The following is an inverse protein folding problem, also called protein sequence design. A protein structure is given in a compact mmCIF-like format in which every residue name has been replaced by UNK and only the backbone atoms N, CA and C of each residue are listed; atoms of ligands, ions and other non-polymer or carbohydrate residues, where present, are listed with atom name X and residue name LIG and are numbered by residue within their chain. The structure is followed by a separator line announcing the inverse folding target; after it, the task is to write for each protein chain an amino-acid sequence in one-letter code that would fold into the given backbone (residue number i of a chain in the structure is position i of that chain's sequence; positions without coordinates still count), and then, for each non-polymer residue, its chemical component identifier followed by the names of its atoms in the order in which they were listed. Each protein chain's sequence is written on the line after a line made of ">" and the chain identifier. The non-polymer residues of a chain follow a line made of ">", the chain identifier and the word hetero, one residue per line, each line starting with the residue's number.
data_IF_526872034606
#
_entry.id   IF_526872034606
#
_cell.length_a   1.000
_cell.length_b   1.000
_cell.length_c   1.000
_cell.angle_alpha   90.00
_cell.angle_beta   90.00
_cell.angle_gamma   90.00
#
_symmetry.space_group_name_H-M   'P 1'
#
loop_
_entity.id
_entity.type
_entity.pdbx_description
1 polymer ?
#
# COMPACT_ATOMS: atom_id res chain seq x y z
N UNK A 1 -34.06 -6.04 -12.80
CA UNK A 1 -31.93 -5.98 -13.44
C UNK A 1 -31.44 -4.92 -12.49
N UNK A 2 -29.97 -5.07 -12.42
CA UNK A 2 -29.12 -4.50 -11.46
C UNK A 2 -28.37 -3.91 -12.59
N UNK A 3 -28.08 -2.31 -12.10
CA UNK A 3 -27.61 -1.49 -13.04
C UNK A 3 -26.31 -0.86 -11.99
N UNK A 4 -25.06 -1.32 -12.87
CA UNK A 4 -23.73 -1.32 -12.12
C UNK A 4 -23.31 0.16 -12.03
N UNK A 5 -23.21 0.82 -10.90
CA UNK A 5 -22.55 2.07 -10.53
C UNK A 5 -21.41 2.13 -10.79
N UNK A 6 -20.69 3.06 -11.76
CA UNK A 6 -19.17 3.80 -12.33
C UNK A 6 -17.99 2.97 -10.76
N UNK A 7 -17.05 2.79 -10.57
CA UNK A 7 -15.99 2.85 -9.12
C UNK A 7 -15.65 3.86 -9.38
N UNK A 8 -15.43 5.36 -8.10
CA UNK A 8 -14.42 6.66 -8.61
C UNK A 8 -13.26 6.30 -8.94
N UNK A 9 -12.92 7.31 -9.36
CA UNK A 9 -11.75 7.50 -9.68
C UNK A 9 -10.28 7.12 -8.44
N UNK A 10 -9.45 6.72 -8.63
CA UNK A 10 -8.47 7.49 -7.30
C UNK A 10 -7.16 8.17 -8.27
N UNK A 11 -6.68 9.05 -8.23
CA UNK A 11 -6.16 10.15 -8.90
C UNK A 11 -4.95 10.60 -7.87
N UNK A 12 -3.75 10.71 -8.60
CA UNK A 12 -2.67 11.37 -8.17
C UNK A 12 -2.87 12.88 -7.35
N UNK A 13 -1.68 13.35 -6.93
CA UNK A 13 -1.83 14.53 -6.25
C UNK A 13 -2.48 15.81 -7.86
N UNK A 14 -2.09 15.77 -8.60
CA UNK A 14 -2.15 16.72 -9.45
C UNK A 14 -3.70 16.07 -10.80
N UNK A 15 -4.18 15.38 -10.30
CA UNK A 15 -5.52 14.80 -10.89
C UNK A 15 -5.21 14.11 -11.90
N UNK A 16 -3.97 13.29 -11.72
CA UNK A 16 -3.86 12.38 -13.05
C UNK A 16 -4.62 11.04 -12.45
N UNK A 17 -4.87 10.21 -13.39
CA UNK A 17 -5.89 8.99 -13.16
C UNK A 17 -5.22 7.82 -12.78
N UNK A 18 -4.63 7.42 -11.69
CA UNK A 18 -3.90 6.10 -11.53
C UNK A 18 -4.85 4.99 -10.78
N UNK A 19 -6.37 4.97 -10.76
CA UNK A 19 -7.05 4.05 -11.33
C UNK A 19 -8.72 4.56 -11.79
N UNK A 20 -8.97 3.89 -12.96
CA UNK A 20 -10.21 4.22 -13.55
C UNK A 20 -11.12 3.11 -13.67
N UNK A 21 -12.64 3.30 -13.80
CA UNK A 21 -13.47 2.13 -14.42
C UNK A 21 -13.52 2.19 -15.57
N UNK A 22 -13.58 1.50 -16.09
CA UNK A 22 -14.29 1.25 -17.91
C UNK A 22 -15.49 0.84 -18.13
N UNK A 23 -16.30 0.63 -19.11
CA UNK A 23 -17.83 0.29 -19.20
C UNK A 23 -16.58 -0.73 -20.24
N UNK A 24 -17.03 -2.28 -20.03
CA UNK A 24 -16.89 -3.55 -20.70
C UNK A 24 -18.26 -4.32 -20.43
N UNK A 25 -18.41 -5.28 -21.36
CA UNK A 25 -19.71 -5.93 -21.48
C UNK A 25 -19.56 -7.41 -20.89
N UNK A 26 -20.39 -8.09 -20.37
CA UNK A 26 -21.17 -9.42 -20.12
C UNK A 26 -21.64 -10.17 -21.51
N UNK A 27 -21.16 -11.09 -22.11
CA UNK A 27 -22.21 -11.77 -23.32
C UNK A 27 -22.90 -12.84 -22.72
N UNK A 28 -24.18 -12.90 -23.16
CA UNK A 28 -25.25 -13.50 -22.47
C UNK A 28 -26.11 -14.25 -23.50
N UNK A 29 -26.55 -15.75 -22.94
CA UNK A 29 -27.10 -16.83 -24.38
C UNK A 29 -28.31 -17.12 -23.72
N UNK A 30 -29.64 -17.24 -24.20
CA UNK A 30 -30.67 -17.10 -23.84
C UNK A 30 -30.68 -18.58 -24.08
N UNK A 31 -30.34 -19.97 -23.89
CA UNK A 31 -30.66 -21.02 -24.24
C UNK A 31 -32.19 -22.10 -25.13
N UNK A 32 -32.74 -21.43 -24.17
CA UNK A 32 -34.17 -21.73 -24.28
C UNK A 32 -34.85 -21.21 -25.57
N UNK A 33 -34.59 -19.77 -26.29
CA UNK A 33 -34.59 -19.74 -27.16
C UNK A 33 -34.24 -19.95 -28.45
N UNK A 34 -33.04 -20.72 -28.45
CA UNK A 34 -32.34 -21.43 -29.56
C UNK A 34 -33.08 -22.94 -30.01
N UNK A 35 -33.92 -22.39 -30.83
CA UNK A 35 -34.64 -23.82 -31.69
C UNK A 35 -34.10 -24.61 -31.76
N UNK A 36 -33.38 -24.92 -32.58
CA UNK A 36 -32.85 -25.92 -33.80
C UNK A 36 -30.84 -26.23 -32.93
N UNK A 37 -30.51 -27.56 -32.90
CA UNK A 37 -28.95 -27.72 -33.22
C UNK A 37 -28.22 -27.52 -33.82
N UNK A 38 -28.92 -26.58 -35.34
CA UNK A 38 -28.02 -25.70 -36.68
C UNK A 38 -27.56 -24.53 -35.99
N UNK A 39 -28.55 -23.80 -35.68
CA UNK A 39 -28.56 -22.51 -35.22
C UNK A 39 -27.70 -22.34 -33.99
N UNK A 40 -27.87 -23.64 -33.00
CA UNK A 40 -26.74 -23.91 -31.65
C UNK A 40 -25.50 -23.85 -31.53
N UNK A 41 -25.26 -24.91 -32.86
CA UNK A 41 -23.51 -24.77 -33.57
C UNK A 41 -22.98 -23.31 -34.20
N UNK A 42 -24.27 -22.92 -34.99
CA UNK A 42 -23.50 -21.97 -35.65
C UNK A 42 -23.48 -20.81 -34.83
N UNK A 43 -24.23 -20.66 -33.97
CA UNK A 43 -23.57 -19.56 -32.81
C UNK A 43 -22.89 -19.90 -31.79
N UNK A 44 -22.32 -21.24 -31.55
CA UNK A 44 -21.21 -22.01 -31.08
C UNK A 44 -19.90 -21.27 -31.78
N UNK A 45 -20.09 -21.71 -33.35
CA UNK A 45 -19.01 -21.14 -34.20
C UNK A 45 -18.67 -19.90 -33.83
N UNK A 46 -19.49 -19.25 -34.69
CA UNK A 46 -19.55 -17.53 -34.44
C UNK A 46 -18.68 -16.84 -32.95
N UNK A 47 -18.94 -17.22 -31.93
CA UNK A 47 -19.34 -17.01 -30.65
C UNK A 47 -17.71 -17.39 -30.12
N UNK A 48 -17.34 -18.59 -30.29
CA UNK A 48 -15.93 -18.86 -30.21
C UNK A 48 -14.83 -18.37 -30.60
N UNK A 49 -15.13 -17.92 -32.20
CA UNK A 49 -14.11 -17.20 -32.57
C UNK A 49 -13.77 -15.71 -32.17
N UNK A 50 -15.48 -15.12 -32.04
CA UNK A 50 -15.25 -13.58 -31.49
C UNK A 50 -14.54 -13.89 -30.27
N UNK A 51 -14.91 -14.41 -29.52
CA UNK A 51 -14.41 -14.19 -27.82
C UNK A 51 -13.14 -15.49 -27.84
N UNK A 52 -12.83 -15.43 -28.75
CA UNK A 52 -11.79 -16.28 -28.18
C UNK A 52 -11.89 -17.57 -27.07
N UNK A 53 -12.88 -18.46 -27.28
CA UNK A 53 -13.37 -19.67 -26.10
C UNK A 53 -13.54 -20.42 -26.87
N UNK A 54 -12.51 -21.94 -26.12
CA UNK A 54 -13.19 -23.45 -26.78
C UNK A 54 -14.55 -23.87 -27.09
N UNK A 55 -14.85 -23.90 -28.42
CA UNK A 55 -15.98 -23.96 -28.89
C UNK A 55 -17.52 -25.21 -28.22
N UNK A 56 -15.95 -26.29 -27.77
CA UNK A 56 -16.84 -27.22 -27.01
C UNK A 56 -17.49 -27.07 -25.86
N UNK A 57 -16.67 -25.92 -25.10
CA UNK A 57 -17.03 -25.25 -23.61
C UNK A 57 -18.22 -24.48 -24.02
N UNK A 58 -17.74 -23.86 -25.21
CA UNK A 58 -19.10 -22.85 -25.33
C UNK A 58 -20.63 -23.57 -25.93
N UNK A 59 -20.38 -24.88 -26.40
CA UNK A 59 -21.39 -25.06 -26.81
C UNK A 59 -22.30 -25.86 -25.46
N UNK A 60 -21.43 -26.23 -24.90
CA UNK A 60 -21.88 -27.15 -23.99
C UNK A 60 -22.78 -26.02 -22.77
N UNK A 61 -22.43 -24.75 -22.63
CA UNK A 61 -22.91 -23.75 -22.25
C UNK A 61 -24.22 -23.72 -22.88
N UNK A 62 -24.11 -23.61 -24.13
CA UNK A 62 -25.48 -23.01 -24.56
C UNK A 62 -26.60 -23.80 -25.01
N UNK A 63 -25.80 -25.36 -24.62
CA UNK A 63 -26.97 -26.39 -24.76
C UNK A 63 -27.83 -26.78 -23.68
N UNK A 64 -27.26 -26.46 -22.60
CA UNK A 64 -28.33 -26.29 -21.50
C UNK A 64 -29.31 -26.06 -21.44
N UNK A 65 -30.38 -26.07 -20.75
CA UNK A 65 -31.94 -26.43 -20.17
C UNK A 65 -32.16 -25.06 -19.41
N UNK A 66 -31.60 -24.10 -19.74
CA UNK A 66 -31.46 -22.35 -18.64
C UNK A 66 -32.18 -21.49 -19.86
N UNK A 67 -33.08 -20.43 -18.95
CA UNK A 67 -33.43 -19.85 -19.63
C UNK A 67 -32.49 -18.57 -19.75
N UNK A 68 -30.99 -18.60 -19.23
CA UNK A 68 -29.79 -17.18 -19.13
C UNK A 68 -28.30 -17.92 -18.93
N UNK A 69 -27.45 -17.88 -19.43
CA UNK A 69 -25.73 -17.85 -19.29
C UNK A 69 -25.33 -16.89 -19.72
N UNK A 70 -24.12 -16.78 -18.78
CA UNK A 70 -23.30 -15.94 -19.05
C UNK A 70 -22.11 -16.60 -19.82
N UNK A 71 -21.91 -16.50 -21.02
CA UNK A 71 -21.08 -16.74 -21.95
C UNK A 71 -19.55 -16.64 -21.73
N UNK A 72 -19.25 -15.02 -21.78
CA UNK A 72 -17.84 -14.50 -21.84
C UNK A 72 -18.55 -13.08 -20.18
N UNK A 73 -17.66 -13.08 -19.73
CA UNK A 73 -17.74 -11.87 -18.90
C UNK A 73 -16.59 -10.90 -19.32
N UNK A 74 -17.18 -9.21 -19.22
CA UNK A 74 -16.09 -8.39 -19.23
C UNK A 74 -14.96 -8.00 -20.54
N UNK A 75 -15.88 -8.74 -21.83
CA UNK A 75 -15.46 -8.25 -22.77
C UNK A 75 -14.93 -6.68 -23.05
N UNK A 76 -14.38 -6.44 -24.06
CA UNK A 76 -14.13 -4.87 -23.92
C UNK A 76 -14.35 -4.24 -25.64
N UNK A 77 -14.80 -2.76 -25.80
CA UNK A 77 -14.91 -2.10 -26.85
C UNK A 77 -15.13 -3.07 -27.97
N UNK A 78 -13.74 -3.11 -28.24
CA UNK A 78 -13.82 -3.94 -29.59
C UNK A 78 -14.38 -5.11 -29.95
N UNK A 79 -14.41 -6.13 -28.93
CA UNK A 79 -14.63 -7.74 -28.79
C UNK A 79 -16.38 -7.12 -29.24
N UNK A 80 -17.12 -6.61 -28.29
CA UNK A 80 -18.34 -5.91 -28.01
C UNK A 80 -18.62 -5.84 -29.37
N UNK A 81 -18.00 -4.46 -30.26
CA UNK A 81 -18.70 -4.76 -31.45
C UNK A 81 -18.91 -5.41 -32.50
N UNK A 82 -18.05 -6.66 -31.98
CA UNK A 82 -17.84 -7.89 -33.21
C UNK A 82 -18.75 -8.55 -32.81
N UNK A 83 -19.56 -8.42 -31.32
CA UNK A 83 -20.51 -9.66 -31.24
C UNK A 83 -21.89 -8.67 -31.54
N UNK A 84 -21.94 -7.38 -31.49
CA UNK A 84 -23.14 -6.71 -32.14
C UNK A 84 -23.19 -6.51 -33.32
N UNK A 85 -22.76 -6.59 -34.04
CA UNK A 85 -22.44 -6.57 -35.24
C UNK A 85 -23.03 -8.39 -35.69
N UNK A 86 -22.47 -9.30 -35.23
CA UNK A 86 -23.17 -10.68 -34.87
C UNK A 86 -24.92 -10.56 -34.96
N UNK A 87 -25.04 -10.21 -33.92
CA UNK A 87 -26.30 -10.15 -33.58
C UNK A 87 -27.40 -9.29 -34.80
N UNK A 88 -26.64 -8.14 -34.81
CA UNK A 88 -27.86 -7.70 -36.09
C UNK A 88 -27.73 -8.17 -37.45
N UNK A 89 -26.51 -8.85 -38.07
CA UNK A 89 -26.40 -9.30 -38.87
C UNK A 89 -27.33 -10.88 -39.08
N UNK A 90 -27.49 -11.58 -38.29
CA UNK A 90 -28.36 -12.65 -38.36
C UNK A 90 -29.22 -12.04 -37.74
N UNK A 91 -30.00 -11.34 -37.36
CA UNK A 91 -31.04 -11.49 -36.32
C UNK A 91 -31.51 -11.52 -35.32
N UNK A 92 -30.39 -12.30 -34.65
CA UNK A 92 -30.59 -13.23 -32.69
C UNK A 92 -31.41 -12.24 -31.86
N UNK A 93 -32.02 -12.97 -31.33
CA UNK A 93 -33.15 -12.42 -30.80
C UNK A 93 -32.31 -12.61 -28.74
N UNK A 94 -31.43 -14.16 -29.32
CA UNK A 94 -30.79 -14.87 -27.78
C UNK A 94 -29.94 -14.63 -27.39
N UNK A 95 -28.67 -13.42 -27.99
CA UNK A 95 -27.66 -13.13 -27.17
C UNK A 95 -27.85 -11.76 -27.36
N UNK A 96 -26.94 -11.57 -26.07
CA UNK A 96 -27.13 -9.89 -25.24
C UNK A 96 -26.20 -9.97 -25.06
N UNK A 97 -25.88 -8.25 -24.83
CA UNK A 97 -24.60 -7.65 -23.95
C UNK A 97 -25.33 -6.97 -23.43
N UNK A 98 -24.47 -7.31 -21.89
CA UNK A 98 -25.23 -6.38 -20.38
C UNK A 98 -23.66 -5.71 -20.13
N UNK A 99 -23.71 -4.55 -20.02
CA UNK A 99 -22.74 -3.67 -19.80
C UNK A 99 -22.71 -4.18 -18.08
N UNK A 100 -21.18 -4.07 -17.72
CA UNK A 100 -20.57 -4.53 -16.51
C UNK A 100 -19.32 -3.11 -16.68
N UNK A 101 -18.90 -3.13 -15.52
CA UNK A 101 -17.62 -2.53 -15.53
C UNK A 101 -16.23 -3.28 -15.02
N UNK A 102 -15.34 -2.57 -15.12
CA UNK A 102 -13.98 -2.93 -15.25
C UNK A 102 -12.43 -2.00 -14.25
N UNK A 103 -12.02 -2.79 -13.64
CA UNK A 103 -11.25 -1.76 -12.95
C UNK A 103 -9.96 -1.67 -13.69
N UNK A 104 -8.87 -0.51 -14.24
CA UNK A 104 -7.80 -0.63 -14.88
C UNK A 104 -6.95 0.56 -14.17
N UNK A 105 -5.53 0.00 -14.01
CA UNK A 105 -4.58 0.38 -13.71
C UNK A 105 -3.64 0.91 -14.77
N UNK A 106 -3.44 2.36 -14.96
CA UNK A 106 -3.10 2.57 -16.41
C UNK A 106 -1.33 2.06 -16.25
N UNK A 107 -0.72 2.85 -15.17
CA UNK A 107 1.17 2.26 -15.17
C UNK A 107 1.35 1.18 -14.62
N UNK A 108 0.51 -0.15 -14.85
CA UNK A 108 1.03 -1.22 -14.10
C UNK A 108 1.35 -1.62 -12.77
N UNK A 109 2.21 -2.11 -12.78
CA UNK A 109 2.39 -2.03 -11.21
C UNK A 109 2.95 -0.44 -10.44
N UNK A 110 2.97 0.24 -10.58
CA UNK A 110 2.91 1.84 -10.14
C UNK A 110 2.28 1.75 -8.83
N UNK A 111 2.69 2.20 -8.05
CA UNK A 111 2.16 1.92 -6.53
C UNK A 111 1.11 1.06 -6.38
N UNK A 112 1.59 -0.07 -6.58
CA UNK A 112 0.65 -1.21 -6.97
C UNK A 112 0.55 -1.92 -5.21
N UNK A 113 1.06 -1.67 -4.68
CA UNK A 113 0.62 -2.14 -2.87
C UNK A 113 -0.05 -0.85 -2.28
N UNK A 114 0.17 0.84 -2.57
CA UNK A 114 -0.52 1.74 -2.42
C UNK A 114 -2.26 1.46 -2.70
N UNK A 115 -2.09 1.38 -4.08
CA UNK A 115 -3.73 1.42 -4.67
C UNK A 115 -4.02 0.55 -3.97
N UNK A 116 -3.46 -0.80 -4.14
CA UNK A 116 -4.24 -2.17 -4.18
C UNK A 116 -5.08 -2.37 -5.32
N UNK A 117 -5.69 -3.34 -5.40
CA UNK A 117 -6.79 -3.86 -6.35
C UNK A 117 -8.10 -4.20 -5.58
N UNK A 118 -9.11 -4.53 -6.82
CA UNK A 118 -10.57 -4.99 -6.66
C UNK A 118 -10.79 -6.08 -6.83
N UNK A 119 -11.88 -6.71 -6.09
CA UNK A 119 -12.15 -8.39 -6.89
C UNK A 119 -13.25 -8.36 -7.65
N UNK A 120 -14.01 -9.36 -7.98
CA UNK A 120 -14.79 -9.47 -9.11
C UNK A 120 -15.99 -8.90 -9.06
N UNK A 121 -16.42 -8.38 -7.58
CA UNK A 121 -17.27 -7.85 -7.71
C UNK A 121 -17.59 -6.22 -7.35
N UNK A 122 -15.95 -5.58 -7.83
CA UNK A 122 -15.69 -4.56 -7.49
C UNK A 122 -15.54 -3.91 -6.08
N UNK A 123 -15.26 -5.19 -5.22
CA UNK A 123 -15.29 -4.67 -3.61
C UNK A 123 -13.73 -4.06 -3.74
N UNK A 124 -13.26 -3.23 -3.12
CA UNK A 124 -11.48 -3.06 -2.63
C UNK A 124 -10.93 -4.16 -1.87
N UNK A 125 -10.02 -4.92 -1.95
CA UNK A 125 -9.56 -5.67 -1.57
C UNK A 125 -8.29 -5.57 -0.76
N UNK A 126 -7.46 -4.60 -0.86
CA UNK A 126 -5.94 -4.11 -0.49
C UNK A 126 -5.86 -2.84 -0.54
N UNK A 127 -5.25 -2.16 -0.27
CA UNK A 127 -4.55 -0.68 -0.41
C UNK A 127 -5.50 0.67 -0.49
N UNK A 128 -6.00 1.58 -0.79
CA UNK A 128 -6.41 2.52 -1.26
C UNK A 128 -7.75 1.82 -1.59
N UNK A 129 -7.73 0.99 -2.11
CA UNK A 129 -9.06 0.29 -3.09
C UNK A 129 -9.79 0.15 -1.85
N UNK A 130 -9.39 -1.17 -0.98
CA UNK A 130 -10.19 -1.27 0.35
C UNK A 130 -10.03 -0.12 1.43
N UNK A 131 -9.36 0.63 2.11
CA UNK A 131 -9.69 1.78 2.51
C UNK A 131 -10.72 2.54 2.40
N UNK A 132 -10.51 2.94 1.23
CA UNK A 132 -11.72 3.81 0.72
C UNK A 132 -13.11 3.67 -0.03
N UNK A 133 -13.21 2.08 0.08
CA UNK A 133 -14.61 0.90 -0.71
C UNK A 133 -15.32 2.19 -0.70
N UNK A 134 -16.13 2.48 0.77
CA UNK A 134 -17.59 2.57 0.69
C UNK A 134 -17.24 4.24 0.20
N UNK A 135 -16.31 5.47 0.40
CA UNK A 135 -15.71 6.01 -0.86
C UNK A 135 -16.18 5.60 -2.76
N UNK A 136 -15.53 5.19 -2.71
CA UNK A 136 -15.31 4.81 -4.35
C UNK A 136 -16.20 3.82 -4.98
N UNK A 137 -17.13 3.20 -4.09
CA UNK A 137 -18.06 2.24 -4.47
C UNK A 137 -19.37 3.37 -4.48
N UNK A 138 -19.89 3.09 -6.07
CA UNK A 138 -21.02 3.85 -5.80
C UNK A 138 -21.98 2.83 -5.56
N UNK A 139 -23.16 3.33 -5.56
CA UNK A 139 -24.62 2.99 -5.32
C UNK A 139 -25.46 1.92 -6.79
N UNK A 140 -25.25 0.66 -6.90
CA UNK A 140 -26.22 0.15 -7.95
C UNK A 140 -27.86 0.76 -8.11
N UNK A 141 -28.38 0.97 -9.42
CA UNK A 141 -29.21 1.32 -9.93
C UNK A 141 -30.29 -0.14 -9.79
N UNK A 142 -31.62 0.07 -10.18
CA UNK A 142 -32.07 -1.04 -10.23
C UNK A 142 -33.68 -1.08 -11.23
N UNK A 143 -33.44 -2.10 -12.42
CA UNK A 143 -34.68 -1.57 -13.06
C UNK A 143 -35.77 -2.59 -12.67
N UNK A 144 -36.73 -2.68 -12.26
CA UNK A 144 -37.57 -3.59 -11.74
C UNK A 144 -39.15 -3.45 -12.47
N UNK A 145 -39.15 -4.90 -13.17
CA UNK A 145 -40.01 -5.12 -14.40
C UNK A 145 -40.94 -6.39 -13.29
N UNK A 146 -42.26 -5.97 -13.66
CA UNK A 146 -43.15 -6.57 -13.41
C UNK A 146 -43.63 -7.76 -14.52
N UNK A 147 -43.84 -8.87 -14.34
CA UNK A 147 -43.20 -10.12 -15.38
C UNK A 147 -45.15 -10.50 -14.77
N UNK A 148 -45.66 -10.74 -15.68
CA UNK A 148 -47.15 -11.75 -15.76
C UNK A 148 -46.24 -13.43 -15.49
N UNK A 149 -47.46 -14.37 -15.08
CA UNK A 149 -47.12 -15.84 -14.81
C UNK A 149 -46.56 -16.43 -16.18
N UNK A 150 -46.76 -15.63 -17.07
CA UNK A 150 -45.53 -16.07 -18.30
C UNK A 150 -44.49 -15.87 -18.50
N UNK A 151 -44.01 -15.31 -18.09
CA UNK A 151 -42.92 -14.26 -18.13
C UNK A 151 -42.80 -12.82 -19.22
N UNK A 152 -43.87 -12.74 -19.83
CA UNK A 152 -43.94 -11.39 -20.54
C UNK A 152 -43.61 -10.13 -20.03
N UNK A 153 -43.97 -9.15 -20.15
CA UNK A 153 -43.33 -7.89 -19.56
C UNK A 153 -45.05 -7.65 -19.31
N UNK A 154 -45.68 -7.03 -18.27
CA UNK A 154 -46.33 -6.42 -18.36
C UNK A 154 -47.28 -5.05 -18.78
N UNK A 155 -47.82 -4.95 -19.65
CA UNK A 155 -48.46 -3.36 -20.18
C UNK A 155 -48.88 -2.20 -19.40
N UNK A 156 -48.57 -1.63 -18.81
CA UNK A 156 -49.03 -0.77 -18.11
C UNK A 156 -48.11 -0.37 -16.40
N UNK A 157 -46.87 0.48 -16.56
CA UNK A 157 -46.93 1.25 -14.92
C UNK A 157 -46.30 1.01 -13.96
N UNK A 158 -45.69 -0.66 -14.03
CA UNK A 158 -44.96 -1.33 -13.02
C UNK A 158 -43.37 -1.35 -13.26
N UNK A 159 -42.63 -0.68 -13.88
CA UNK A 159 -41.36 -0.92 -14.13
C UNK A 159 -40.65 1.04 -12.87
N UNK A 160 -40.32 0.51 -12.21
CA UNK A 160 -39.18 0.99 -11.23
C UNK A 160 -37.86 1.14 -11.56
N UNK A 161 -37.66 2.83 -12.90
CA UNK A 161 -36.07 3.01 -12.69
C UNK A 161 -35.54 3.24 -11.56
N UNK A 162 -34.69 2.80 -10.67
CA UNK A 162 -34.14 3.64 -9.71
C UNK A 162 -32.15 3.81 -10.74
N UNK A 163 -31.79 5.16 -11.02
CA UNK A 163 -30.20 4.96 -11.23
C UNK A 163 -29.51 4.66 -10.45
N UNK A 164 -27.85 4.26 -11.07
CA UNK A 164 -27.34 4.19 -10.18
C UNK A 164 -26.72 5.47 -9.53
N UNK A 165 -26.17 5.28 -8.58
CA UNK A 165 -24.99 6.34 -8.33
C UNK A 165 -23.64 6.31 -8.32
N UNK A 166 -22.85 7.25 -8.88
CA UNK A 166 -21.53 6.93 -9.24
C UNK A 166 -20.42 6.84 -7.91
N UNK A 167 -20.08 6.33 -7.75
CA UNK A 167 -18.31 6.61 -6.55
C UNK A 167 -18.04 8.10 -6.46
N UNK A 168 -17.55 8.28 -5.42
CA UNK A 168 -16.70 9.70 -5.40
C UNK A 168 -15.14 9.23 -5.72
N UNK A 169 -14.82 10.12 -5.98
CA UNK A 169 -13.18 10.08 -6.39
C UNK A 169 -12.42 10.27 -5.02
N UNK A 170 -11.24 9.58 -4.93
CA UNK A 170 -10.18 9.68 -4.04
C UNK A 170 -8.86 10.44 -4.36
N UNK A 171 -8.07 11.82 -4.30
CA UNK A 171 -7.46 12.05 -4.96
C UNK A 171 -6.12 11.86 -3.76
N UNK A 172 -4.92 11.45 -4.25
CA UNK A 172 -3.64 10.95 -3.11
C UNK A 172 -2.47 12.45 -2.91
N UNK A 173 -1.94 11.93 -2.24
CA UNK A 173 -0.93 12.69 -1.81
C UNK A 173 0.10 12.55 -2.69
N UNK A 174 0.37 11.19 -3.27
CA UNK A 174 1.37 10.24 -4.13
C UNK A 174 1.55 12.00 -5.40
N UNK A 175 2.64 12.00 -5.79
CA UNK A 175 3.47 12.80 -6.87
C UNK A 175 3.96 11.37 -7.55
N UNK A 176 3.27 11.36 -8.78
CA UNK A 176 4.11 10.79 -9.86
C UNK A 176 5.02 10.49 -9.91
N UNK A 177 5.86 11.89 -10.40
CA UNK A 177 7.17 11.77 -10.32
C UNK A 177 8.12 11.39 -9.23
N UNK A 178 7.78 11.68 -8.25
CA UNK A 178 8.23 11.27 -6.50
C UNK A 178 8.29 9.67 -6.99
N UNK A 179 7.00 9.24 -6.94
CA UNK A 179 6.85 7.58 -6.95
C UNK A 179 7.80 6.99 -7.89
N UNK A 180 7.34 7.01 -8.98
CA UNK A 180 8.46 6.93 -10.25
C UNK A 180 10.09 6.59 -10.00
N UNK A 181 10.54 7.56 -9.37
CA UNK A 181 11.80 7.96 -9.11
C UNK A 181 11.89 6.98 -8.06
N UNK A 182 11.26 7.03 -6.77
CA UNK A 182 11.13 5.75 -5.83
C UNK A 182 11.30 4.50 -6.43
N UNK A 183 10.62 4.17 -7.53
CA UNK A 183 10.29 2.64 -7.59
C UNK A 183 11.34 2.24 -8.51
N UNK A 184 11.95 3.21 -9.29
CA UNK A 184 13.13 2.97 -10.08
C UNK A 184 14.27 2.81 -9.80
N UNK A 185 14.73 3.65 -8.08
CA UNK A 185 15.98 3.62 -7.44
C UNK A 185 15.84 2.48 -6.61
N UNK A 186 14.33 2.71 -6.07
CA UNK A 186 14.38 0.89 -5.57
C UNK A 186 14.86 -0.51 -6.04
N UNK A 187 14.47 -0.23 -7.26
CA UNK A 187 14.51 -1.79 -8.37
C UNK A 187 16.22 -1.67 -9.06
N UNK A 188 16.80 -0.62 -9.02
CA UNK A 188 18.15 -0.13 -9.41
C UNK A 188 18.89 -0.89 -7.80
N UNK A 189 18.82 -0.51 -6.71
CA UNK A 189 19.48 -0.58 -5.48
C UNK A 189 18.84 -2.11 -5.43
N UNK A 190 18.38 -3.10 -5.66
CA UNK A 190 17.83 -4.23 -5.20
C UNK A 190 18.61 -5.26 -6.42
N UNK A 191 18.68 -4.61 -7.26
CA UNK A 191 19.54 -4.97 -8.47
C UNK A 191 21.22 -5.22 -8.29
N UNK A 192 21.57 -4.03 -7.90
CA UNK A 192 23.08 -3.21 -7.56
C UNK A 192 23.98 -4.63 -6.44
N UNK A 193 22.75 -4.31 -5.68
CA UNK A 193 23.23 -5.13 -4.15
C UNK A 193 22.57 -6.25 -3.86
N UNK A 194 21.99 -7.23 -4.77
CA UNK A 194 21.90 -8.30 -4.81
C UNK A 194 21.01 -8.67 -3.55
N UNK A 195 20.04 -7.92 -3.11
CA UNK A 195 19.11 -8.37 -1.89
C UNK A 195 17.87 -9.19 -2.46
N UNK A 196 18.15 -9.91 -1.22
CA UNK A 196 17.14 -11.49 -1.48
C UNK A 196 16.07 -11.04 -0.92
N UNK A 197 15.37 -9.99 0.02
CA UNK A 197 14.66 -9.95 1.07
C UNK A 197 13.99 -8.64 0.21
N UNK A 198 13.75 -7.80 1.18
CA UNK A 198 12.64 -6.83 1.48
C UNK A 198 13.12 -5.65 1.10
N UNK A 199 12.60 -4.45 0.33
CA UNK A 199 13.18 -3.17 0.37
C UNK A 199 12.20 -2.09 0.48
N UNK A 200 11.80 -1.29 1.37
CA UNK A 200 10.76 0.08 0.69
C UNK A 200 11.55 1.39 0.91
N UNK A 201 10.92 1.99 0.75
CA UNK A 201 11.31 3.59 0.17
C UNK A 201 10.19 4.37 0.55
N UNK A 202 10.12 5.66 1.81
CA UNK A 202 9.18 6.80 2.01
C UNK A 202 9.90 8.05 1.47
N UNK A 203 8.86 8.80 1.06
CA UNK A 203 8.96 10.30 0.76
C UNK A 203 7.64 10.85 1.09
N UNK A 204 8.24 11.75 2.06
CA UNK A 204 6.68 12.69 3.04
C UNK A 204 7.14 13.79 3.19
N UNK A 205 6.39 15.16 3.15
CA UNK A 205 6.79 15.96 3.25
C UNK A 205 6.46 16.39 4.98
N UNK A 206 8.04 16.68 5.28
CA UNK A 206 7.87 17.06 6.97
C UNK A 206 7.14 18.25 7.53
N UNK A 207 6.72 18.70 6.81
CA UNK A 207 5.53 20.15 7.09
C UNK A 207 4.19 19.66 7.66
N UNK A 208 3.34 18.31 6.31
CA UNK A 208 2.02 18.42 6.30
C UNK A 208 1.79 17.15 6.82
N UNK A 209 3.26 16.02 6.46
CA UNK A 209 2.68 14.38 6.85
C UNK A 209 2.29 14.10 5.45
N UNK A 210 2.35 14.72 4.56
CA UNK A 210 1.53 13.99 2.87
C UNK A 210 2.45 12.91 2.49
N UNK A 211 2.68 11.79 2.26
CA UNK A 211 3.44 10.92 1.54
C UNK A 211 3.12 11.41 0.05
N UNK A 212 4.35 11.57 -0.42
CA UNK A 212 4.30 11.88 -1.77
C UNK A 212 4.81 10.99 -2.74
N UNK A 213 6.02 9.67 -2.02
CA UNK A 213 5.57 8.31 -2.59
C UNK A 213 5.71 7.33 -1.87
N UNK A 214 5.60 5.92 -1.89
CA UNK A 214 5.77 5.27 -1.40
C UNK A 214 6.07 3.79 -1.96
N UNK A 215 6.97 3.11 -1.82
CA UNK A 215 7.70 1.79 -2.63
C UNK A 215 7.93 0.92 -2.15
N UNK A 216 7.72 -0.56 -2.47
CA UNK A 216 8.09 -1.67 -1.84
C UNK A 216 8.07 -2.45 -2.91
N UNK A 217 9.42 -3.32 -3.13
CA UNK A 217 9.93 -4.14 -4.34
C UNK A 217 10.01 -5.72 -3.32
N UNK A 218 9.73 -6.56 -3.97
CA UNK A 218 9.12 -6.77 -5.29
C UNK A 218 7.80 -5.71 -5.27
N UNK A 219 7.36 -5.31 -6.57
CA UNK A 219 6.43 -4.98 -6.55
C UNK A 219 5.11 -5.88 -7.75
N UNK A 220 3.80 -5.50 -7.61
CA UNK A 220 3.00 -6.10 -8.52
C UNK A 220 2.42 -5.40 -9.39
N UNK A 221 1.44 -6.12 -10.31
CA UNK A 221 0.55 -5.30 -11.17
C UNK A 221 -0.84 -5.69 -10.70
N UNK A 222 -1.46 -4.39 -9.99
CA UNK A 222 -3.09 -4.39 -9.29
C UNK A 222 -4.05 -4.84 -10.85
N UNK A 223 -3.83 -4.67 -12.02
CA UNK A 223 -4.59 -5.34 -13.35
C UNK A 223 -4.53 -6.73 -13.94
N UNK A 224 -2.97 -7.61 -12.57
CA UNK A 224 -2.80 -9.19 -12.34
C UNK A 224 -2.56 -9.46 -11.16
N UNK A 225 -3.24 -8.88 -10.16
CA UNK A 225 -2.91 -9.11 -8.74
C UNK A 225 -2.93 -10.57 -8.29
N UNK A 226 -2.99 -12.03 -8.97
CA UNK A 226 -2.91 -13.02 -8.36
C UNK A 226 -1.84 -13.95 -9.54
N UNK A 227 -0.93 -13.34 -10.42
CA UNK A 227 -0.21 -13.76 -11.11
C UNK A 227 1.40 -13.38 -9.65
N UNK A 228 2.23 -14.36 -9.53
CA UNK A 228 3.30 -14.01 -8.54
C UNK A 228 4.07 -12.91 -9.38
N UNK A 229 4.43 -11.71 -8.93
CA UNK A 229 5.54 -11.46 -10.08
C UNK A 229 6.72 -11.57 -9.42
N UNK A 230 7.42 -11.80 -8.09
CA UNK A 230 8.35 -12.27 -7.49
C UNK A 230 8.69 -13.52 -8.15
N UNK A 231 10.56 -13.13 -9.02
CA UNK A 231 10.75 -14.52 -9.27
C UNK A 231 11.46 -15.73 -8.41
N UNK A 232 11.79 -15.26 -7.46
CA UNK A 232 12.31 -16.06 -5.99
C UNK A 232 10.96 -16.43 -5.63
N UNK A 233 9.72 -16.14 -5.38
CA UNK A 233 8.51 -16.82 -4.80
C UNK A 233 8.23 -17.98 -6.26
N UNK A 234 8.05 -17.76 -7.40
CA UNK A 234 7.64 -18.17 -8.07
C UNK A 234 8.64 -19.47 -8.11
N UNK A 235 10.11 -19.48 -8.32
CA UNK A 235 10.97 -20.60 -8.02
C UNK A 235 10.37 -21.39 -6.63
N UNK A 236 10.31 -20.88 -5.86
CA UNK A 236 9.67 -21.52 -4.18
C UNK A 236 8.59 -22.08 -4.93
N UNK A 237 7.81 -21.98 -5.72
CA UNK A 237 6.43 -22.34 -5.93
C UNK A 237 6.77 -23.70 -7.21
N UNK A 238 7.83 -23.93 -7.34
CA UNK A 238 8.33 -24.97 -8.67
C UNK A 238 8.48 -26.26 -7.70
N UNK A 239 8.12 -27.15 -8.15
CA UNK A 239 8.05 -28.50 -7.59
C UNK A 239 6.91 -28.88 -6.70
N UNK A 240 6.60 -28.37 -6.08
CA UNK A 240 5.20 -28.21 -5.66
C UNK A 240 3.89 -28.57 -6.19
N UNK A 241 3.03 -29.29 -5.35
CA UNK A 241 1.80 -29.74 -5.85
C UNK A 241 1.03 -29.96 -5.11
N UNK A 242 -0.57 -30.52 -5.15
CA UNK A 242 -1.86 -30.57 -4.14
C UNK A 242 -2.23 -29.32 -3.35
N UNK A 243 -2.10 -29.61 -2.12
CA UNK A 243 -2.45 -28.50 -1.10
C UNK A 243 -1.31 -27.91 -0.73
N UNK A 244 0.78 -28.55 -1.05
CA UNK A 244 1.36 -27.63 -0.44
C UNK A 244 1.48 -26.56 -1.62
N UNK A 245 0.98 -27.15 -2.90
CA UNK A 245 1.34 -26.17 -3.66
C UNK A 245 -0.15 -24.75 -3.55
N UNK A 246 -1.12 -25.20 -3.44
CA UNK A 246 -2.21 -23.96 -3.02
C UNK A 246 -1.63 -23.06 -1.94
N UNK A 247 -1.72 -23.69 -0.61
CA UNK A 247 -0.98 -23.00 0.43
C UNK A 247 0.18 -22.20 0.02
N UNK A 248 0.82 -22.39 -0.18
CA UNK A 248 2.37 -21.77 -0.75
C UNK A 248 2.15 -20.73 -1.43
N UNK A 249 0.87 -20.54 -2.73
CA UNK A 249 0.32 -19.58 -3.59
C UNK A 249 -0.35 -18.79 -3.26
N UNK A 250 -0.99 -19.19 -1.95
CA UNK A 250 -2.13 -18.38 -1.26
C UNK A 250 -0.46 -17.47 -0.07
N UNK A 251 0.33 -17.65 0.40
CA UNK A 251 1.13 -16.96 1.43
C UNK A 251 1.93 -16.47 0.44
N UNK A 252 2.48 -16.95 -1.28
CA UNK A 252 3.05 -15.74 -1.76
C UNK A 252 2.09 -14.82 -2.05
N UNK A 253 1.35 -14.65 -2.48
CA UNK A 253 -0.21 -13.54 -2.93
C UNK A 253 0.20 -12.50 -1.95
N UNK A 254 -0.53 -13.23 -0.21
CA UNK A 254 -0.20 -12.61 0.74
C UNK A 254 0.89 -11.92 0.87
N UNK A 255 1.92 -12.31 1.00
CA UNK A 255 2.93 -11.11 0.61
C UNK A 255 3.49 -10.16 -0.45
N UNK A 256 2.63 -10.68 -2.16
CA UNK A 256 3.00 -9.72 -2.71
C UNK A 256 1.87 -8.41 -2.54
N UNK A 257 0.80 -8.52 -1.68
CA UNK A 257 -0.09 -7.57 -1.55
C UNK A 257 0.03 -6.26 0.05
N UNK A 258 1.25 -7.23 0.65
CA UNK A 258 1.62 -6.24 1.58
C UNK A 258 2.00 -4.86 1.47
N UNK A 259 1.63 -3.71 1.67
CA UNK A 259 2.74 -2.64 1.88
C UNK A 259 3.78 -3.13 2.89
N UNK A 260 4.87 -3.31 2.51
CA UNK A 260 5.83 -3.87 3.66
C UNK A 260 6.56 -2.63 3.89
N UNK A 261 6.29 -1.22 4.07
CA UNK A 261 6.58 0.00 4.48
C UNK A 261 5.96 0.23 5.70
N UNK A 262 4.69 -0.20 5.78
CA UNK A 262 3.54 0.39 7.02
C UNK A 262 3.41 -1.16 7.72
N UNK A 263 4.02 -2.38 7.01
CA UNK A 263 3.43 -3.49 7.66
C UNK A 263 4.48 -4.37 8.39
N UNK A 264 5.58 -4.34 8.14
CA UNK A 264 7.16 -4.70 8.17
C UNK A 264 7.81 -4.44 9.35
N UNK A 265 7.71 -4.58 11.05
CA UNK A 265 8.64 -3.80 11.98
C UNK A 265 10.05 -4.43 11.75
N UNK A 266 11.01 -4.01 11.39
CA UNK A 266 12.84 -3.99 11.04
C UNK A 266 13.13 -3.06 12.56
N UNK A 267 14.73 -3.53 13.08
CA UNK A 267 15.82 -3.04 13.64
C UNK A 267 16.31 -1.80 12.76
N UNK A 268 15.99 -0.58 13.89
CA UNK A 268 16.38 0.76 12.21
C UNK A 268 17.91 1.29 12.84
N UNK A 269 18.43 0.37 13.64
CA UNK A 269 19.83 0.48 13.53
C UNK A 269 20.16 1.92 13.81
N UNK A 270 21.36 2.35 13.19
CA UNK A 270 22.27 3.67 13.83
C UNK A 270 21.27 4.80 13.41
N UNK A 271 19.86 5.05 12.41
CA UNK A 271 19.17 5.65 12.12
C UNK A 271 18.66 5.80 13.27
N UNK A 272 18.36 4.95 14.40
CA UNK A 272 17.42 5.29 15.38
C UNK A 272 18.62 6.02 16.68
N UNK A 273 19.83 6.58 16.35
CA UNK A 273 20.50 7.67 16.95
C UNK A 273 19.80 8.62 17.16
N UNK A 274 19.49 9.52 15.93
CA UNK A 274 19.01 10.33 15.70
C UNK A 274 17.54 10.80 17.10
N UNK A 275 16.95 9.92 17.18
CA UNK A 275 15.59 9.69 18.56
C UNK A 275 16.60 9.75 19.60
N UNK A 276 17.78 9.02 19.86
CA UNK A 276 18.37 9.13 21.36
C UNK A 276 18.83 10.32 21.63
N UNK A 277 19.40 11.07 20.59
CA UNK A 277 20.22 12.32 20.55
C UNK A 277 19.32 13.03 20.84
N UNK A 278 17.89 13.14 20.22
CA UNK A 278 17.10 14.51 20.15
C UNK A 278 16.75 14.05 21.53
N UNK A 279 16.46 13.02 22.24
CA UNK A 279 15.86 12.84 23.35
C UNK A 279 16.67 13.41 24.68
N UNK A 280 18.23 13.32 24.43
CA UNK A 280 19.14 13.91 25.27
C UNK A 280 19.11 14.85 25.13
N UNK A 281 19.33 15.66 24.30
CA UNK A 281 19.65 16.92 24.28
C UNK A 281 18.10 17.84 24.61
N UNK A 282 16.84 17.78 24.55
CA UNK A 282 15.83 18.10 24.70
C UNK A 282 16.02 17.55 26.50
N UNK A 283 15.96 16.79 26.80
CA UNK A 283 16.43 16.84 28.34
C UNK A 283 17.51 17.01 29.31
N UNK A 284 18.21 17.82 28.28
CA UNK A 284 19.50 18.69 28.58
C UNK A 284 20.41 17.70 29.51
N UNK A 285 20.40 16.42 29.46
CA UNK A 285 21.48 15.97 30.09
C UNK A 285 22.84 15.65 29.00
N UNK A 286 22.67 15.95 27.56
CA UNK A 286 24.13 15.68 26.99
C UNK A 286 23.63 17.39 26.20
N UNK A 287 25.09 17.84 25.84
CA UNK A 287 25.61 18.99 24.74
C UNK A 287 26.10 18.40 24.28
N UNK A 288 26.77 18.83 22.65
CA UNK A 288 27.50 18.73 21.46
C UNK A 288 28.96 18.60 21.91
N UNK A 289 29.18 19.41 22.72
CA UNK A 289 30.47 19.80 23.47
C UNK A 289 31.22 18.58 24.64
N UNK A 290 30.46 17.76 25.01
CA UNK A 290 30.42 17.07 25.96
C UNK A 290 31.12 15.82 25.71
N UNK A 291 32.22 15.39 26.55
CA UNK A 291 33.31 14.61 26.31
C UNK A 291 32.58 13.06 26.62
N UNK A 292 33.18 12.35 25.87
CA UNK A 292 32.72 10.67 26.34
C UNK A 292 33.91 9.73 25.89
N UNK A 293 34.12 8.90 26.62
CA UNK A 293 35.08 7.88 26.14
C UNK A 293 34.67 6.79 25.58
N UNK A 294 35.56 6.01 24.57
CA UNK A 294 34.95 5.22 23.22
C UNK A 294 36.38 4.10 23.49
N UNK A 295 36.30 3.21 24.11
CA UNK A 295 37.24 2.29 24.25
C UNK A 295 37.12 1.24 23.35
N UNK A 296 36.29 1.06 22.63
CA UNK A 296 36.32 0.12 21.59
C UNK A 296 35.12 -0.98 22.02
N UNK A 297 34.59 -1.14 23.08
CA UNK A 297 33.44 -1.99 24.28
C UNK A 297 33.30 -1.59 25.42
N UNK A 298 32.19 -1.69 25.47
CA UNK A 298 31.36 -1.57 27.10
C UNK A 298 30.69 -2.21 27.64
N UNK A 299 31.37 -2.69 29.12
CA UNK A 299 30.16 -3.58 29.53
C UNK A 299 29.06 -3.33 30.53
N UNK A 300 28.10 -3.65 30.26
CA UNK A 300 27.28 -3.20 31.17
C UNK A 300 26.17 -4.71 31.62
N UNK A 301 26.20 -4.52 32.66
CA UNK A 301 25.01 -5.72 33.78
C UNK A 301 25.15 -7.04 32.73
N UNK A 302 26.94 -7.92 32.55
CA UNK A 302 27.14 -8.91 32.10
C UNK A 302 27.29 -8.98 31.10
N UNK A 303 26.95 -7.98 30.04
CA UNK A 303 26.55 -8.45 28.21
C UNK A 303 28.01 -7.37 28.24
N UNK A 304 28.69 -7.46 26.78
CA UNK A 304 30.09 -6.40 26.45
C UNK A 304 29.19 -5.98 24.87
N UNK A 305 28.82 -5.00 24.99
CA UNK A 305 28.39 -4.10 23.47
C UNK A 305 29.84 -3.76 22.90
N UNK A 306 30.21 -4.32 21.76
CA UNK A 306 31.69 -4.10 20.86
C UNK A 306 31.33 -2.39 19.60
N UNK A 307 32.01 -1.31 19.54
CA UNK A 307 31.81 -0.91 18.81
C UNK A 307 32.28 -1.13 17.04
N UNK A 308 31.86 -0.63 16.19
CA UNK A 308 31.94 -1.14 14.76
C UNK A 308 34.07 -1.16 14.75
N UNK A 309 34.27 0.13 15.28
CA UNK A 309 35.71 0.18 15.18
C UNK A 309 36.72 -0.71 16.53
N UNK A 310 37.20 -1.15 15.89
CA UNK A 310 38.30 -2.29 17.12
C UNK A 310 39.09 -1.25 17.67
N UNK A 311 39.16 -1.36 19.66
CA UNK A 311 40.14 -0.28 19.35
C UNK A 311 39.64 1.04 20.05
N UNK A 312 38.51 1.18 19.57
CA UNK A 312 37.96 2.62 19.86
C UNK A 312 38.56 3.98 18.90
N UNK A 313 37.60 4.73 19.78
CA UNK A 313 38.11 6.11 19.24
C UNK A 313 39.15 7.29 20.37
N UNK A 314 38.97 6.65 21.52
CA UNK A 314 39.68 7.29 22.97
C UNK A 314 38.42 8.23 23.11
N UNK A 315 39.02 9.60 23.60
CA UNK A 315 37.88 10.73 23.67
C UNK A 315 37.15 11.17 22.74
N UNK A 316 36.05 11.33 22.62
CA UNK A 316 35.35 12.02 21.83
C UNK A 316 34.44 13.11 21.97
N UNK A 317 34.27 14.02 21.47
CA UNK A 317 32.95 14.68 22.32
C UNK A 317 31.55 14.35 21.49
N UNK A 318 30.75 14.36 22.40
CA UNK A 318 28.92 13.73 21.31
C UNK A 318 28.62 14.39 19.93
N UNK A 319 29.28 15.35 19.69
CA UNK A 319 29.17 15.49 18.10
C UNK A 319 30.17 15.01 17.61
N UNK A 320 30.91 14.15 17.71
CA UNK A 320 32.37 13.54 16.98
C UNK A 320 31.55 12.03 16.75
N UNK A 321 31.21 11.42 17.81
CA UNK A 321 30.48 10.32 18.43
C UNK A 321 29.40 9.98 17.61
N UNK A 322 28.30 11.34 16.75
CA UNK A 322 27.34 11.18 16.33
C UNK A 322 27.62 10.99 15.12
N UNK A 323 28.49 12.06 14.59
CA UNK A 323 29.12 12.18 13.12
C UNK A 323 30.10 10.78 12.82
N UNK A 324 30.91 10.07 13.80
CA UNK A 324 31.06 8.51 13.30
C UNK A 324 30.30 7.52 14.14
N UNK A 325 29.07 8.23 14.05
CA UNK A 325 28.29 6.57 14.65
C UNK A 325 28.24 5.81 15.76
N UNK A 326 28.98 6.24 16.96
CA UNK A 326 29.56 5.58 17.98
C UNK A 326 29.08 4.62 18.49
N UNK A 327 28.86 3.58 18.69
CA UNK A 327 27.53 2.49 19.63
C UNK A 327 27.86 2.93 21.06
N UNK A 328 29.13 2.69 21.68
CA UNK A 328 29.84 3.22 22.71
C UNK A 328 29.20 4.49 23.33
N UNK A 329 28.97 5.83 22.40
CA UNK A 329 29.18 6.61 22.70
C UNK A 329 27.61 6.65 23.11
N UNK A 330 26.53 6.41 22.21
CA UNK A 330 24.97 6.23 22.41
C UNK A 330 24.48 5.35 23.46
N UNK A 331 25.11 4.13 23.87
CA UNK A 331 24.99 3.26 24.93
C UNK A 331 25.24 4.69 26.65
N UNK A 332 26.27 5.25 26.40
CA UNK A 332 26.68 6.18 27.62
C UNK A 332 25.13 7.60 27.57
N UNK A 333 25.22 8.00 25.94
CA UNK A 333 24.45 8.82 26.34
C UNK A 333 22.65 8.35 26.58
N UNK A 334 22.71 6.90 26.42
CA UNK A 334 21.36 6.24 26.85
C UNK A 334 21.17 6.28 28.56
N UNK A 335 22.73 5.86 28.95
CA UNK A 335 22.38 5.64 30.23
C UNK A 335 22.51 7.27 31.10
N UNK A 336 22.63 7.93 30.80
CA UNK A 336 22.74 9.49 31.50
C UNK A 336 21.09 9.73 30.67
N UNK A 337 20.08 9.57 30.42
CA UNK A 337 19.12 9.41 29.85
C UNK A 337 18.18 9.17 30.58
N UNK A 338 18.48 7.86 31.11
CA UNK A 338 17.97 6.97 31.83
C UNK A 338 16.92 5.92 31.64
N UNK A 339 16.09 5.11 32.12
CA UNK A 339 15.05 4.30 31.36
C UNK A 339 13.71 5.42 31.10
N UNK A 340 13.63 5.53 32.32
CA UNK A 340 12.50 6.26 32.17
C UNK A 340 12.20 7.17 30.96
N UNK A 341 12.95 8.53 31.36
CA UNK A 341 13.72 9.30 30.19
C UNK A 341 13.18 8.56 28.28
N UNK A 342 14.36 7.53 28.23
CA UNK A 342 14.36 7.14 27.29
C UNK A 342 12.74 6.64 26.46
N UNK A 343 12.19 5.66 27.56
CA UNK A 343 10.73 4.94 27.26
C UNK A 343 9.62 6.38 27.14
N UNK A 344 9.51 7.14 27.39
CA UNK A 344 8.69 8.67 27.61
C UNK A 344 9.33 9.50 26.06
N UNK A 345 10.10 9.44 25.86
CA UNK A 345 10.72 10.19 23.85
C UNK A 345 10.49 8.80 23.42
N UNK A 346 10.42 7.38 23.50
CA UNK A 346 9.78 6.54 22.58
C UNK A 346 8.47 6.71 22.20
N UNK A 347 7.57 6.90 23.33
CA UNK A 347 6.46 7.28 23.19
C UNK A 347 5.70 8.35 22.38
N UNK A 348 6.60 9.46 23.51
CA UNK A 348 6.47 10.92 22.55
C UNK A 348 6.55 10.72 21.15
N UNK A 349 7.78 10.30 20.26
CA UNK A 349 7.74 10.17 18.90
C UNK A 349 6.97 9.64 18.20
N UNK A 350 5.96 8.50 19.09
CA UNK A 350 5.12 7.62 18.22
C UNK A 350 5.65 6.10 18.67
N UNK A 351 6.79 5.93 18.90
CA UNK A 351 7.48 4.49 18.05
C UNK A 351 6.86 3.69 19.58
N UNK A 352 5.52 4.04 19.67
CA UNK A 352 4.71 2.67 21.01
C UNK A 352 3.27 2.42 20.12
N UNK A 353 2.76 3.34 19.53
CA UNK A 353 1.65 3.45 18.78
C UNK A 353 1.28 3.51 17.20
N UNK A 354 0.73 3.05 17.08
CA UNK A 354 0.07 3.02 15.34
C UNK A 354 0.15 4.53 14.63
N UNK A 355 0.92 4.94 13.71
CA UNK A 355 0.50 6.99 13.28
C UNK A 355 -0.58 6.94 12.92
N UNK A 356 -1.67 5.95 12.70
CA UNK A 356 -2.81 6.13 12.08
C UNK A 356 -2.80 6.63 10.66
N UNK A 357 -1.92 6.50 9.92
CA UNK A 357 -1.63 6.01 8.54
C UNK A 357 -2.95 5.96 7.72
N UNK A 358 -3.70 6.52 6.77
CA UNK A 358 -4.94 6.43 5.96
C UNK A 358 -4.79 4.99 4.50
N UNK A 359 -3.68 3.96 5.55
CA UNK A 359 -3.75 2.60 4.58
C UNK A 359 -4.08 1.69 5.82
N UNK A 360 -4.72 0.13 4.94
CA UNK A 360 -4.85 -0.96 5.73
C UNK A 360 -3.51 -1.36 6.13
N UNK A 361 -3.84 -2.42 7.50
CA UNK A 361 -2.77 -3.16 7.78
C UNK A 361 -1.35 -2.93 8.37
N UNK A 362 -1.51 -1.44 8.79
CA UNK A 362 -0.36 -0.40 9.68
C UNK A 362 -0.18 -1.90 10.39
N UNK A 363 1.23 -2.12 10.74
CA UNK A 363 1.70 -2.70 11.97
C UNK A 363 2.14 -2.42 13.26
N UNK A 364 1.89 -2.69 14.36
CA UNK A 364 2.13 -1.71 15.62
C UNK A 364 4.20 -2.13 15.39
N UNK A 365 5.03 -1.38 16.32
CA UNK A 365 6.25 -1.38 16.94
C UNK A 365 6.08 -2.93 17.85
N UNK A 366 7.23 -3.41 17.90
CA UNK A 366 7.36 -4.28 18.60
C UNK A 366 8.63 -3.70 19.39
N UNK A 367 7.90 -3.41 20.53
CA UNK A 367 8.92 -2.80 21.46
C UNK A 367 8.74 -2.80 22.82
N UNK A 368 9.95 -3.24 23.72
CA UNK A 368 10.12 -3.87 25.09
C UNK A 368 9.15 -3.30 25.92
N UNK A 369 8.47 -3.79 26.66
CA UNK A 369 8.08 -2.73 27.67
C UNK A 369 8.26 -2.14 28.87
N UNK A 370 8.00 -0.93 29.18
CA UNK A 370 8.75 -0.29 29.97
C UNK A 370 9.43 -0.91 31.59
N UNK A 371 8.28 -1.27 31.86
CA UNK A 371 8.51 -2.92 32.92
C UNK A 371 9.89 -3.21 33.28
N UNK A 372 10.10 -3.88 31.67
CA UNK A 372 10.81 -5.00 31.46
C UNK A 372 12.66 -4.37 30.89
N UNK A 373 12.46 -3.03 31.01
CA UNK A 373 13.51 -1.91 30.41
C UNK A 373 14.92 -2.29 31.29
N UNK A 374 15.90 -3.03 31.10
CA UNK A 374 16.78 -3.05 32.06
C UNK A 374 18.46 -2.15 31.55
N UNK A 375 19.62 -2.35 32.03
CA UNK A 375 20.64 -2.12 31.57
C UNK A 375 20.92 -2.13 30.36
N UNK A 376 20.95 -3.11 29.99
CA UNK A 376 21.13 -4.35 28.62
C UNK A 376 20.01 -3.80 27.99
N UNK A 377 18.57 -3.63 27.80
CA UNK A 377 17.55 -3.40 26.86
C UNK A 377 17.81 -1.86 26.26
N UNK A 378 18.27 -0.91 27.42
CA UNK A 378 18.48 0.28 27.32
C UNK A 378 19.62 0.77 26.64
N UNK A 379 20.84 0.23 26.58
CA UNK A 379 21.76 0.15 25.93
C UNK A 379 22.19 -0.39 24.89
N UNK A 380 21.45 -1.72 24.13
CA UNK A 380 20.82 -2.17 23.18
C UNK A 380 19.99 -0.56 22.13
N UNK A 381 18.93 -0.58 22.63
CA UNK A 381 17.69 -0.02 21.96
C UNK A 381 18.58 1.45 22.02
N UNK A 382 19.46 2.26 22.92
CA UNK A 382 19.97 3.42 22.28
C UNK A 382 20.74 3.95 20.69
N UNK A 383 21.09 2.42 20.89
CA UNK A 383 21.59 2.65 18.62
C UNK A 383 21.21 1.86 18.11
N UNK A 384 19.42 1.47 18.73
CA UNK A 384 18.32 1.01 17.59
C UNK A 384 18.46 -0.31 17.34
N UNK A 385 18.82 -1.00 18.04
CA UNK A 385 18.26 -2.93 18.53
C UNK A 385 16.99 -3.05 19.05
N UNK A 386 17.10 -3.95 19.05
CA UNK A 386 16.47 -4.64 20.15
C UNK A 386 14.42 -4.15 19.84
N UNK A 387 14.37 -2.86 19.81
CA UNK A 387 13.18 -2.54 19.22
C UNK A 387 12.87 -2.78 17.38
N UNK A 388 11.60 -2.91 17.47
CA UNK A 388 11.43 -3.42 15.66
C UNK A 388 10.71 -2.00 15.24
N UNK A 389 10.39 -1.37 14.66
CA UNK A 389 9.46 -0.40 14.08
C UNK A 389 9.32 -0.91 12.66
N UNK A 390 8.01 -0.66 11.54
CA UNK A 390 7.83 -0.45 10.32
C UNK A 390 8.52 1.30 10.37
N UNK A 391 9.43 0.93 8.69
CA UNK A 391 9.43 2.23 8.30
C UNK A 391 8.38 3.61 8.58
N UNK A 392 7.26 3.09 8.33
CA UNK A 392 6.13 4.28 8.34
C UNK A 392 5.74 4.86 9.38
N UNK A 393 6.48 4.45 10.44
CA UNK A 393 6.24 4.85 12.24
C UNK A 393 7.73 5.51 11.88
N UNK A 394 8.69 5.20 11.28
CA UNK A 394 10.24 5.91 11.63
C UNK A 394 9.99 7.40 11.34
N UNK A 395 9.78 7.11 9.96
CA UNK A 395 9.49 8.77 9.04
C UNK A 395 9.34 9.86 10.09
N UNK A 396 7.70 9.74 10.47
CA UNK A 396 7.11 10.95 10.71
C UNK A 396 7.98 11.28 12.03
N UNK A 397 8.66 10.33 12.89
CA UNK A 397 9.72 10.53 14.31
C UNK A 397 10.80 11.20 14.12
N UNK A 398 11.61 10.74 12.91
CA UNK A 398 12.55 11.68 12.19
C UNK A 398 12.18 13.13 11.27
N UNK A 399 11.08 13.16 11.03
CA UNK A 399 10.66 14.45 10.34
C UNK A 399 10.23 15.31 11.44
N UNK A 400 9.70 14.51 13.06
CA UNK A 400 9.47 15.60 14.31
C UNK A 400 10.91 16.34 14.66
N UNK A 401 12.15 15.73 14.49
CA UNK A 401 13.42 15.98 15.02
C UNK A 401 13.64 17.48 14.39
N UNK A 402 13.27 17.10 12.58
CA UNK A 402 13.64 18.11 11.68
C UNK A 402 12.74 19.19 11.49
N UNK A 403 11.65 19.29 12.47
CA UNK A 403 10.44 19.96 12.38
C UNK A 403 9.99 21.04 13.67
N UNK A 404 10.94 21.48 14.37
CA UNK A 404 10.82 21.75 15.72
C UNK A 404 10.28 21.15 16.54
N UNK A 405 10.36 19.89 16.69
CA UNK A 405 9.65 19.05 17.42
C UNK A 405 8.34 18.79 17.54
N UNK A 406 7.65 19.07 16.32
CA UNK A 406 6.31 18.89 15.90
C UNK A 406 5.59 17.21 15.22
N UNK A 407 5.27 16.32 15.71
CA UNK A 407 5.08 14.95 15.13
C UNK A 407 3.39 15.51 14.45
N UNK A 408 3.82 15.02 13.14
CA UNK A 408 2.27 15.54 12.47
C UNK A 408 2.00 13.37 11.98
N UNK A 409 1.11 13.45 11.71
CA UNK A 409 0.32 12.31 11.06
C UNK A 409 0.79 12.18 9.56
N UNK A 410 1.26 10.74 9.20
CA UNK A 410 1.19 10.76 8.02
C UNK A 410 0.16 10.14 7.16
N UNK A 411 -0.18 10.89 6.26
CA UNK A 411 -1.39 10.62 5.34
C UNK A 411 -1.27 10.22 3.88
N UNK A 412 -1.96 9.79 3.54
CA UNK A 412 -1.46 9.45 1.94
C UNK A 412 -3.25 10.34 1.27
N UNK A 413 -4.29 10.23 1.22
CA UNK A 413 -5.26 11.23 0.79
C UNK A 413 -4.97 12.07 1.40
N UNK A 414 -4.90 13.73 0.45
CA UNK A 414 -5.55 14.33 -0.36
C UNK A 414 -6.68 14.85 0.13
N UNK A 415 -7.61 14.82 -1.01
CA UNK A 415 -9.15 15.12 -0.55
C UNK A 415 -9.88 14.06 -1.54
N UNK A 416 -11.43 14.16 -1.39
CA UNK A 416 -12.39 13.32 -1.65
C UNK A 416 -12.97 14.31 -2.93
N UNK A 417 -13.39 14.05 -3.55
CA UNK A 417 -14.05 14.73 -4.93
C UNK A 417 -15.41 13.91 -5.03
N UNK A 418 -16.59 14.45 -5.89
CA UNK A 418 -17.95 13.87 -6.85
C UNK A 418 -17.50 13.68 -7.52
N UNK A 419 -17.97 12.37 -8.93
CA UNK A 419 -17.57 12.35 -9.91
C UNK A 419 -17.24 13.51 -10.96
N UNK A 420 -17.27 14.95 -10.45
CA UNK A 420 -17.45 16.25 -11.23
C UNK A 420 -16.04 16.72 -10.72
N UNK A 421 -15.61 16.52 -10.11
CA UNK A 421 -14.10 16.92 -9.20
C UNK A 421 -14.50 18.26 -8.43
N UNK A 422 -15.93 18.48 -7.63
CA UNK A 422 -15.86 19.13 -6.67
C UNK A 422 -15.71 18.58 -4.99
N UNK A 423 -15.50 18.91 -4.58
CA UNK A 423 -14.46 18.50 -3.37
C UNK A 423 -15.59 18.74 -2.48
N UNK A 424 -15.73 17.62 -1.66
CA UNK A 424 -16.83 17.21 -0.83
C UNK A 424 -15.77 17.53 0.29
N UNK A 425 -14.28 16.69 0.55
CA UNK A 425 -13.76 16.76 1.71
C UNK A 425 -12.68 16.97 1.53
N UNK A 426 -11.55 17.34 2.08
CA UNK A 426 -10.08 17.66 2.09
C UNK A 426 -9.27 16.86 3.40
N UNK A 427 -8.37 16.56 3.60
CA UNK A 427 -7.10 15.80 4.72
C UNK A 427 -6.43 17.33 4.83
N UNK A 428 -5.27 17.33 5.24
CA UNK A 428 -4.34 18.50 5.63
C UNK A 428 -3.64 17.59 6.86
N UNK A 429 -2.62 18.89 7.52
CA UNK A 429 -1.89 18.44 8.22
C UNK A 429 -2.60 18.52 9.47
N UNK A 430 -2.34 17.38 10.14
CA UNK A 430 -2.90 17.33 11.26
C UNK A 430 -1.46 17.02 12.64
N UNK A 431 -1.07 18.11 13.02
CA UNK A 431 -0.37 17.62 14.09
C UNK A 431 -0.84 17.21 15.80
N UNK A 432 -0.02 15.85 15.32
CA UNK A 432 -0.52 15.14 17.36
C UNK A 432 -0.08 15.26 18.16
N UNK A 433 1.26 16.14 17.96
CA UNK A 433 1.53 16.34 19.35
C UNK A 433 3.09 17.16 19.12
N UNK A 434 3.70 18.09 19.99
CA UNK A 434 4.95 18.58 20.40
C UNK A 434 5.42 17.45 21.33
N UNK A 435 6.62 16.81 20.47
CA UNK A 435 7.75 15.75 21.43
C UNK A 435 8.83 16.30 22.40
N UNK A 436 9.38 17.10 21.06
CA UNK A 436 10.75 17.35 22.04
C UNK A 436 10.30 19.38 21.40
N UNK A 437 11.55 20.63 22.47
CA UNK A 437 11.50 21.83 22.05
C UNK A 437 11.97 22.39 20.65
N UNK A 438 11.80 23.46 19.91
CA UNK A 438 11.83 24.01 18.90
C UNK A 438 13.50 23.98 18.97
N UNK A 439 14.07 24.94 20.32
CA UNK A 439 15.72 24.77 20.74
C UNK A 439 16.38 23.11 20.41
N UNK A 440 15.94 22.30 20.89
CA UNK A 440 16.29 21.30 20.68
C UNK A 440 16.66 20.59 19.54
N UNK A 441 14.97 20.88 19.14
CA UNK A 441 15.39 20.47 17.02
C UNK A 441 16.14 21.40 16.44
N UNK A 442 16.52 22.74 16.61
CA UNK A 442 16.92 23.45 16.10
C UNK A 442 18.85 23.20 16.44
N UNK A 443 19.04 22.48 17.23
CA UNK A 443 20.32 21.78 17.92
C UNK A 443 20.96 20.57 16.95
N UNK A 444 19.33 20.03 17.23
CA UNK A 444 19.56 18.40 16.13
C UNK A 444 19.79 18.71 14.57
N UNK A 445 18.91 19.97 14.10
CA UNK A 445 19.21 20.16 13.07
C UNK A 445 20.36 20.69 12.72
N UNK A 446 21.34 21.23 13.06
CA UNK A 446 22.80 21.51 12.97
C UNK A 446 23.36 20.16 13.24
N UNK A 447 23.75 19.04 14.17
CA UNK A 447 23.70 18.34 14.50
C UNK A 447 24.20 17.12 13.47
N UNK A 448 22.79 17.09 12.44
CA UNK A 448 22.80 16.49 11.66
C UNK A 448 23.07 16.88 10.29
N UNK A 449 23.51 18.26 9.72
CA UNK A 449 23.86 18.97 8.89
C UNK A 449 25.47 18.55 8.87
N UNK A 450 25.77 18.64 10.36
CA UNK A 450 26.95 18.31 10.44
C UNK A 450 27.50 17.01 10.25
N UNK A 451 26.94 15.75 10.12
CA UNK A 451 26.95 14.60 10.28
C UNK A 451 26.85 14.26 9.00
N UNK A 452 26.06 15.04 7.88
CA UNK A 452 26.09 14.65 6.46
C UNK A 452 27.15 15.32 5.63
N UNK A 453 28.04 16.25 6.61
CA UNK A 453 29.04 17.15 5.80
C UNK A 453 30.34 16.95 6.04
N UNK A 454 30.63 16.23 6.96
CA UNK A 454 31.81 15.78 8.08
C UNK A 454 31.65 14.73 8.34
N UNK A 455 30.57 13.63 8.53
CA UNK A 455 30.79 12.49 9.45
C UNK A 455 30.17 11.26 8.28
N UNK A 456 29.81 10.61 9.05
CA UNK A 456 29.47 8.99 7.82
C UNK A 456 28.72 8.98 7.35
N UNK A 457 27.81 10.28 6.95
CA UNK A 457 26.28 10.54 6.07
C UNK A 457 26.75 10.93 4.62
N UNK A 458 28.16 11.09 4.66
CA UNK A 458 28.94 11.52 3.18
C UNK A 458 28.18 11.13 1.89
#
# INVERSE_FOLDING_TARGET
>A
MRISANRGSILDRNGKPLAQSATVWDVTVSPSYIKTDAERNKTADALSQILDIDRQTLYNKINQRISYVVVAKRIEKPTQELVADYIKENNIGYIGLVEDSKRYYPYGNFAGQVLGFTGTDDQGLAGVEAQYNSVLKGTSGKLVTAKNAHGTDMPYNYSAYVPPTDGNNVVLTIDEVVQHALENNLQQAVADNNVTNRVAAIAMNVNTGEILGMATEPGFDPNDPYTIADPAAQKALSGLSGDALKQATANARQAQWRNKAITEPYEPGSVFKTITAAAAVDAGVVKATDLFNDPGSIKGAGTTFHDWKAGGSGTVTFLQGFEQSINVVFIQVGQRLGVANFYKYLSNFGLTSKTGIDLPGEALSITIPEKRYGPVELASASFGQRNKCPPGEMIPAIAAVAKGGKLVQPHIVKEITDPNGKVLQTFGATAKKQVMSPEASKEMDRILQLEVTEGSGK
#
